data_IF_589513878749
#
_entry.id   IF_589513878749
#
_cell.length_a   1.000
_cell.length_b   1.000
_cell.length_c   1.000
_cell.angle_alpha   90.00
_cell.angle_beta   90.00
_cell.angle_gamma   90.00
#
_symmetry.space_group_name_H-M   'P 1'
#
loop_
_entity.id
_entity.type
_entity.pdbx_description
1 polymer ?
#
# COMPACT_ATOMS: atom_id res chain seq x y z
N UNK A 1 -45.62 -15.06 43.89
CA UNK A 1 -44.71 -14.11 42.83
C UNK A 1 -43.13 -14.44 42.71
N UNK A 2 -42.99 -15.15 41.78
CA UNK A 2 -41.57 -15.21 41.24
C UNK A 2 -40.76 -14.22 40.35
N UNK A 3 -39.70 -14.59 40.57
CA UNK A 3 -38.36 -13.34 40.18
C UNK A 3 -38.41 -13.88 38.71
N UNK A 4 -38.30 -12.53 38.00
CA UNK A 4 -38.73 -12.40 36.68
C UNK A 4 -37.11 -12.42 36.75
N UNK A 5 -36.12 -13.38 36.07
CA UNK A 5 -35.43 -13.92 35.55
C UNK A 5 -34.39 -12.60 34.46
N UNK A 6 -34.74 -11.24 35.07
CA UNK A 6 -33.96 -10.11 33.75
C UNK A 6 -33.22 -11.42 32.80
N UNK A 7 -33.02 -11.77 31.38
CA UNK A 7 -32.31 -11.90 30.55
C UNK A 7 -30.95 -10.83 30.37
N UNK A 8 -29.66 -11.10 30.32
CA UNK A 8 -28.65 -9.64 29.90
C UNK A 8 -29.20 -9.29 28.96
N UNK A 9 -29.46 -8.18 28.45
CA UNK A 9 -29.54 -7.36 27.25
C UNK A 9 -28.21 -8.29 26.05
N UNK A 10 -28.80 -8.64 24.54
CA UNK A 10 -28.17 -9.19 24.07
C UNK A 10 -26.52 -8.09 23.76
N UNK A 11 -25.76 -8.63 23.76
CA UNK A 11 -24.43 -8.17 23.51
C UNK A 11 -24.29 -7.93 22.61
N UNK A 12 -24.56 -6.76 21.62
CA UNK A 12 -24.35 -6.43 20.64
C UNK A 12 -22.75 -6.37 20.24
N UNK A 13 -22.86 -7.29 19.08
CA UNK A 13 -21.62 -7.34 18.28
C UNK A 13 -20.65 -6.37 17.38
N UNK A 14 -19.46 -6.33 17.70
CA UNK A 14 -18.85 -4.87 17.07
C UNK A 14 -19.14 -5.59 15.55
N UNK A 15 -19.30 -4.28 14.56
CA UNK A 15 -19.54 -4.53 13.29
C UNK A 15 -18.89 -5.26 12.57
N UNK A 16 -17.61 -5.25 12.33
CA UNK A 16 -16.14 -6.10 12.01
C UNK A 16 -16.98 -7.63 12.16
N UNK A 17 -17.15 -8.03 13.73
CA UNK A 17 -17.12 -9.45 13.38
C UNK A 17 -18.35 -10.00 12.89
N UNK A 18 -19.17 -9.09 12.68
CA UNK A 18 -20.36 -9.35 11.87
C UNK A 18 -19.64 -9.73 10.32
N UNK A 19 -19.65 -8.73 10.04
CA UNK A 19 -19.40 -8.08 8.76
C UNK A 19 -18.04 -9.30 7.88
N UNK A 20 -17.25 -9.47 9.03
CA UNK A 20 -15.98 -10.09 8.09
C UNK A 20 -16.26 -11.58 8.90
N UNK A 21 -16.98 -12.33 9.69
CA UNK A 21 -17.18 -13.63 9.93
C UNK A 21 -15.58 -13.94 10.73
N UNK A 22 -14.84 -13.96 11.40
CA UNK A 22 -13.99 -14.45 11.51
C UNK A 22 -12.73 -14.31 10.75
N UNK A 23 -12.80 -14.08 9.28
CA UNK A 23 -11.93 -13.60 8.64
C UNK A 23 -11.15 -12.45 8.89
N UNK A 24 -10.14 -13.02 8.36
CA UNK A 24 -8.89 -11.63 8.35
C UNK A 24 -9.61 -10.21 7.90
N UNK A 25 -9.36 -8.93 8.45
CA UNK A 25 -9.89 -7.90 8.10
C UNK A 25 -8.60 -7.74 6.74
N UNK A 26 -9.07 -7.14 5.83
CA UNK A 26 -8.21 -6.29 4.66
C UNK A 26 -7.01 -5.26 5.44
N UNK A 27 -5.57 -5.73 5.38
CA UNK A 27 -4.74 -4.47 5.39
C UNK A 27 -5.33 -3.23 5.15
N UNK A 28 -5.06 -2.11 6.37
CA UNK A 28 -5.41 -0.63 5.85
C UNK A 28 -3.88 0.18 5.63
N UNK A 29 -3.63 0.52 4.60
CA UNK A 29 -2.48 1.90 4.67
C UNK A 29 -2.97 3.03 4.40
N UNK A 30 -2.06 3.90 4.68
CA UNK A 30 -2.24 5.40 4.12
C UNK A 30 -2.33 5.37 2.18
N UNK A 31 -3.13 6.12 2.05
CA UNK A 31 -3.67 6.30 0.47
C UNK A 31 -1.93 6.72 -0.51
N UNK A 32 -1.42 7.44 0.20
CA UNK A 32 -0.31 7.87 -0.45
C UNK A 32 0.84 7.56 0.02
N UNK A 33 1.92 6.87 -0.70
CA UNK A 33 3.29 6.75 -0.54
C UNK A 33 4.35 7.18 -1.19
N UNK A 34 4.86 8.33 -0.12
CA UNK A 34 6.06 9.47 -0.43
C UNK A 34 7.51 8.77 -0.64
N UNK A 35 7.88 8.83 -2.08
CA UNK A 35 9.09 8.53 -1.90
C UNK A 35 10.06 9.46 -2.16
N UNK A 36 11.55 9.23 -1.24
CA UNK A 36 12.41 9.99 -0.78
C UNK A 36 13.88 9.32 -1.23
N UNK A 37 14.67 9.87 -1.93
CA UNK A 37 15.94 8.79 -2.00
C UNK A 37 17.20 9.53 -2.13
N UNK A 38 17.05 10.73 -1.40
CA UNK A 38 18.26 11.20 -0.99
C UNK A 38 17.95 12.29 0.75
N UNK A 39 19.11 12.60 1.58
CA UNK A 39 18.94 13.03 2.84
C UNK A 39 18.28 14.45 2.90
N UNK A 40 18.67 15.40 1.94
CA UNK A 40 17.53 16.34 2.00
C UNK A 40 15.99 16.33 1.75
N UNK A 41 15.55 15.34 0.62
CA UNK A 41 14.50 14.96 0.57
C UNK A 41 13.59 14.04 1.57
N UNK A 42 14.51 12.82 2.34
CA UNK A 42 13.87 12.61 3.16
C UNK A 42 13.66 13.07 4.61
N UNK A 43 14.36 14.16 4.87
CA UNK A 43 14.27 15.36 6.26
C UNK A 43 12.75 15.87 5.18
N UNK A 44 12.81 16.65 4.45
CA UNK A 44 12.01 17.95 3.64
C UNK A 44 10.82 16.74 3.94
N UNK A 45 10.43 15.45 3.66
CA UNK A 45 9.41 14.42 3.99
C UNK A 45 9.00 14.30 5.34
N UNK A 46 10.15 13.94 6.08
CA UNK A 46 9.93 13.88 7.24
C UNK A 46 8.59 15.61 8.28
N UNK A 47 9.51 16.36 7.75
CA UNK A 47 8.46 17.70 8.27
C UNK A 47 7.38 17.76 7.35
N UNK A 48 7.02 17.40 6.25
CA UNK A 48 5.92 17.56 5.73
C UNK A 48 5.07 16.35 6.17
N UNK A 49 4.93 15.09 6.44
CA UNK A 49 4.41 14.07 7.72
C UNK A 49 4.18 14.49 8.88
N UNK A 50 5.18 15.43 9.72
CA UNK A 50 4.81 16.28 10.78
C UNK A 50 3.66 17.35 10.46
N UNK A 51 3.85 17.96 9.69
CA UNK A 51 2.81 18.86 9.20
C UNK A 51 1.41 17.98 9.12
N UNK A 52 1.36 17.40 7.97
CA UNK A 52 0.34 16.64 7.66
C UNK A 52 -0.27 15.35 8.64
N UNK A 53 0.02 14.57 9.78
CA UNK A 53 -0.24 13.78 10.09
C UNK A 53 0.27 12.44 9.77
N UNK A 54 -0.03 11.22 10.11
CA UNK A 54 -0.08 10.01 9.62
C UNK A 54 -0.96 9.37 8.85
N UNK A 55 -1.36 10.65 7.61
CA UNK A 55 -1.88 10.07 6.65
C UNK A 55 -1.82 9.84 5.51
N UNK A 56 -0.11 10.03 5.22
CA UNK A 56 0.77 9.21 4.27
C UNK A 56 1.63 8.43 4.81
N UNK A 57 2.45 7.16 3.87
CA UNK A 57 3.46 6.86 4.49
C UNK A 57 5.05 7.35 3.53
N UNK A 58 6.19 7.27 4.01
CA UNK A 58 7.19 7.56 3.28
C UNK A 58 8.15 6.59 3.03
N UNK A 59 8.58 6.16 2.02
CA UNK A 59 9.44 5.24 1.52
C UNK A 59 10.92 5.52 0.99
N UNK A 60 12.07 5.80 2.23
CA UNK A 60 12.83 5.96 1.75
C UNK A 60 13.62 5.25 0.83
N UNK A 61 14.73 5.80 -0.10
CA UNK A 61 14.71 4.38 -1.33
C UNK A 61 16.47 4.01 -1.29
N UNK A 62 16.89 3.12 -1.23
CA UNK A 62 18.32 2.59 -1.31
C UNK A 62 18.45 2.13 -2.91
N UNK A 63 17.70 2.29 -4.16
CA UNK A 63 17.70 1.95 -5.09
C UNK A 63 17.80 2.64 -6.40
N UNK A 64 16.88 3.07 -7.60
CA UNK A 64 16.76 3.80 -8.01
C UNK A 64 16.79 5.18 -8.32
N UNK A 65 16.39 5.82 -7.11
CA UNK A 65 16.23 6.74 -6.80
C UNK A 65 17.46 7.18 -6.05
N UNK A 66 18.09 6.58 -5.10
CA UNK A 66 19.49 6.59 -4.61
C UNK A 66 20.59 7.09 -5.48
N UNK A 67 21.33 8.04 -4.94
CA UNK A 67 23.01 7.89 -6.07
C UNK A 67 23.98 6.86 -5.35
N UNK A 68 24.45 6.48 -6.70
CA UNK A 68 25.40 5.50 -6.86
C UNK A 68 27.32 5.94 -5.98
N UNK A 69 27.10 4.67 -5.45
CA UNK A 69 28.86 5.03 -4.98
C UNK A 69 28.99 4.97 -3.65
N UNK A 70 27.87 5.01 -2.70
CA UNK A 70 27.96 5.04 -1.42
C UNK A 70 27.08 4.21 -0.21
N UNK A 71 26.69 3.23 -0.93
CA UNK A 71 25.43 2.53 -0.79
C UNK A 71 25.11 2.02 0.93
N UNK A 72 26.15 1.35 1.66
CA UNK A 72 26.50 1.59 3.02
C UNK A 72 25.98 2.29 3.54
N UNK A 73 26.76 3.49 3.48
CA UNK A 73 26.71 4.62 4.30
C UNK A 73 25.46 5.20 3.90
N UNK A 74 24.39 5.06 2.63
CA UNK A 74 23.59 5.30 2.40
C UNK A 74 22.57 4.93 3.45
N UNK A 75 22.25 3.40 3.33
CA UNK A 75 21.49 1.84 4.35
C UNK A 75 21.48 2.61 5.44
N UNK A 76 22.73 3.12 6.12
CA UNK A 76 23.04 3.78 7.82
C UNK A 76 22.41 5.12 7.72
N UNK A 77 22.60 5.93 7.21
CA UNK A 77 21.75 7.18 7.10
C UNK A 77 20.01 7.06 7.24
N UNK A 78 19.66 6.00 6.21
CA UNK A 78 18.36 5.50 6.17
C UNK A 78 17.85 5.36 7.42
N UNK A 79 18.36 4.52 8.06
CA UNK A 79 18.38 3.56 9.34
C UNK A 79 18.30 4.72 10.47
N UNK A 80 19.27 5.58 10.91
CA UNK A 80 19.39 6.50 11.96
C UNK A 80 18.59 7.74 11.74
N UNK A 81 17.68 7.88 10.02
CA UNK A 81 16.24 8.89 9.88
C UNK A 81 15.51 8.05 10.95
N UNK A 82 15.28 6.93 10.82
CA UNK A 82 14.31 5.78 11.08
C UNK A 82 13.99 5.75 12.39
N UNK A 83 14.83 5.56 13.08
CA UNK A 83 15.07 5.35 15.06
C UNK A 83 15.45 6.98 15.26
N UNK A 84 15.34 7.96 14.57
CA UNK A 84 15.61 9.42 15.10
C UNK A 84 14.26 9.57 15.48
N UNK A 85 14.44 10.84 16.00
CA UNK A 85 13.06 11.25 17.21
C UNK A 85 12.34 12.35 15.96
N UNK A 86 12.44 12.16 14.83
CA UNK A 86 12.05 13.10 13.84
C UNK A 86 10.97 12.35 13.19
N UNK A 87 10.66 10.72 13.15
CA UNK A 87 10.01 10.22 12.69
C UNK A 87 8.89 9.67 13.78
N UNK A 88 8.04 10.37 13.86
CA UNK A 88 7.29 10.76 14.96
C UNK A 88 6.15 9.47 14.89
N UNK A 89 5.74 9.04 13.71
CA UNK A 89 4.45 8.09 13.35
C UNK A 89 4.86 6.52 13.17
N UNK A 90 5.95 6.28 12.95
CA UNK A 90 6.52 4.80 12.84
C UNK A 90 6.03 4.51 11.29
N UNK A 91 5.92 5.55 10.38
CA UNK A 91 5.60 5.27 9.31
C UNK A 91 6.17 5.25 8.09
N UNK A 92 7.77 4.79 8.05
CA UNK A 92 8.64 5.08 7.01
C UNK A 92 8.88 3.37 7.01
N UNK A 93 8.66 3.13 5.49
CA UNK A 93 9.41 1.92 4.89
C UNK A 93 10.47 2.05 4.38
N UNK A 94 11.39 1.51 3.52
CA UNK A 94 12.46 1.84 2.55
C UNK A 94 12.58 0.64 1.59
N UNK A 95 12.63 1.26 0.73
CA UNK A 95 12.83 0.30 -0.69
C UNK A 95 14.24 -0.14 -1.10
N UNK A 96 14.61 -1.31 -0.68
CA UNK A 96 16.26 -2.08 -0.44
C UNK A 96 16.07 -2.06 -2.32
N UNK A 97 17.59 -2.37 -2.29
CA UNK A 97 18.40 -3.51 -3.95
C UNK A 97 17.46 -4.74 -4.43
N UNK A 98 17.46 -4.82 -5.60
CA UNK A 98 16.89 -6.18 -5.86
C UNK A 98 17.44 -7.18 -5.32
N UNK A 99 16.72 -8.44 -5.14
CA UNK A 99 17.36 -9.76 -4.57
C UNK A 99 18.55 -10.25 -4.97
N UNK A 100 19.13 -9.75 -6.27
CA UNK A 100 20.44 -10.16 -7.06
C UNK A 100 21.45 -9.13 -6.88
N UNK A 101 21.34 -8.02 -6.41
CA UNK A 101 22.10 -6.82 -5.77
C UNK A 101 22.97 -7.64 -4.56
N UNK A 102 24.47 -6.95 -4.54
CA UNK A 102 25.39 -7.48 -3.65
C UNK A 102 25.06 -6.84 -2.26
N UNK A 103 24.09 -5.46 -2.44
CA UNK A 103 23.75 -4.86 -1.64
C UNK A 103 22.62 -5.26 -0.79
N UNK A 104 21.59 -5.88 -1.24
CA UNK A 104 20.58 -6.72 -0.63
C UNK A 104 20.71 -6.71 0.86
N UNK A 105 21.09 -7.94 1.14
CA UNK A 105 21.59 -8.15 2.47
C UNK A 105 22.22 -7.61 3.37
N UNK A 106 23.09 -6.53 2.59
CA UNK A 106 23.79 -5.11 3.83
C UNK A 106 22.42 -4.06 4.07
N UNK A 107 22.07 -4.04 3.46
CA UNK A 107 20.74 -2.86 3.16
C UNK A 107 19.72 -3.46 4.32
N UNK A 108 19.13 -4.51 4.19
CA UNK A 108 18.17 -5.29 5.42
C UNK A 108 19.15 -5.58 6.76
N UNK A 109 19.88 -5.59 6.58
CA UNK A 109 21.04 -6.73 7.82
C UNK A 109 20.66 -4.84 8.50
N UNK A 110 21.46 -3.65 7.77
CA UNK A 110 21.60 -2.23 8.52
C UNK A 110 20.48 -1.84 9.01
N UNK A 111 19.20 -1.52 7.50
CA UNK A 111 18.02 -1.56 8.28
C UNK A 111 17.55 -2.21 9.59
N UNK A 112 17.50 -3.79 9.51
CA UNK A 112 17.18 -4.62 10.97
C UNK A 112 17.49 -4.08 12.28
N UNK A 113 19.23 -3.79 11.78
CA UNK A 113 19.62 -3.90 13.10
C UNK A 113 19.76 -2.42 13.98
N UNK A 114 19.76 -1.24 13.14
CA UNK A 114 19.28 0.14 13.18
C UNK A 114 17.51 0.82 13.55
N UNK A 115 17.35 0.00 13.15
CA UNK A 115 15.35 0.61 13.19
C UNK A 115 14.60 -0.34 12.97
N UNK A 116 14.35 -1.53 13.21
CA UNK A 116 13.40 -2.75 12.68
C UNK A 116 12.25 -2.91 13.32
N UNK A 117 12.40 -2.05 15.37
CA UNK A 117 11.00 -1.67 15.49
C UNK A 117 10.08 -0.66 15.17
N UNK A 118 10.97 0.71 14.96
CA UNK A 118 10.12 1.68 13.86
C UNK A 118 9.96 1.37 12.68
N UNK A 119 10.42 0.75 11.76
CA UNK A 119 10.55 0.55 10.04
C UNK A 119 9.33 -0.42 9.95
N UNK A 120 8.44 0.42 9.36
CA UNK A 120 7.08 0.37 8.60
C UNK A 120 7.03 -0.78 7.92
N UNK A 121 7.68 -1.08 6.72
CA UNK A 121 7.98 -2.23 5.93
C UNK A 121 9.42 -2.07 4.98
N UNK A 122 9.66 -2.85 4.58
CA UNK A 122 10.57 -3.28 3.06
C UNK A 122 10.06 -3.37 2.05
N UNK A 123 10.44 -2.31 1.03
CA UNK A 123 9.74 -2.71 -0.30
C UNK A 123 10.99 -3.63 -1.21
N UNK A 124 10.38 -4.98 -1.57
CA UNK A 124 11.51 -5.40 -2.80
C UNK A 124 11.02 -5.23 -3.69
N UNK A 125 12.24 -5.01 -4.67
CA UNK A 125 12.25 -4.85 -6.27
C UNK A 125 12.42 -5.61 -6.82
N UNK A 126 11.81 -5.52 -7.81
CA UNK A 126 12.23 -6.65 -9.35
C UNK A 126 12.17 -8.01 -8.83
N UNK A 127 11.61 -8.25 -8.32
CA UNK A 127 10.72 -9.62 -7.87
C UNK A 127 10.06 -10.42 -9.28
N UNK A 128 10.75 -11.52 -9.48
CA UNK A 128 10.54 -12.27 -11.00
C UNK A 128 9.68 -13.24 -10.08
N UNK A 129 9.61 -13.94 -9.70
CA UNK A 129 8.79 -15.26 -9.15
C UNK A 129 8.57 -15.48 -7.41
N UNK A 130 7.52 -16.04 -7.42
CA UNK A 130 7.34 -16.92 -5.97
C UNK A 130 8.36 -17.68 -5.59
N UNK A 131 9.56 -17.91 -6.14
CA UNK A 131 10.99 -18.54 -4.96
C UNK A 131 11.95 -17.42 -4.80
N UNK A 132 12.21 -16.57 -5.82
CA UNK A 132 12.43 -15.05 -5.09
C UNK A 132 12.15 -14.46 -4.08
N UNK A 133 10.97 -14.69 -4.07
CA UNK A 133 10.31 -13.79 -3.08
C UNK A 133 10.72 -14.57 -2.13
N UNK A 134 10.17 -15.93 -1.81
CA UNK A 134 10.40 -16.88 -0.54
C UNK A 134 11.98 -16.62 -0.04
N UNK A 135 12.61 -16.33 -1.33
CA UNK A 135 14.21 -16.23 -0.55
C UNK A 135 14.37 -14.48 -0.31
N UNK A 136 13.62 -13.57 -0.79
CA UNK A 136 13.93 -12.66 0.41
C UNK A 136 13.12 -12.62 1.83
N UNK A 137 12.09 -13.18 1.40
CA UNK A 137 11.46 -13.36 3.01
C UNK A 137 12.03 -14.12 4.04
N UNK A 138 12.59 -15.03 3.70
CA UNK A 138 13.71 -15.42 4.63
C UNK A 138 15.07 -14.73 5.03
N UNK A 139 15.23 -14.49 4.31
CA UNK A 139 16.37 -13.54 4.77
C UNK A 139 16.12 -12.15 5.33
N UNK A 140 15.19 -11.26 5.18
CA UNK A 140 14.78 -10.85 6.09
C UNK A 140 13.79 -11.03 7.08
N UNK A 141 13.14 -12.11 7.42
CA UNK A 141 12.89 -12.58 8.74
C UNK A 141 13.99 -13.05 9.76
N UNK A 142 15.10 -13.33 8.94
CA UNK A 142 16.25 -13.81 9.74
C UNK A 142 16.99 -12.69 10.48
N UNK A 143 17.28 -11.27 9.85
CA UNK A 143 17.46 -10.34 10.48
C UNK A 143 16.41 -9.28 11.21
N UNK A 144 15.41 -9.39 10.73
CA UNK A 144 14.15 -8.79 11.38
C UNK A 144 13.97 -9.93 12.68
N UNK A 145 13.79 -10.76 12.66
CA UNK A 145 13.61 -11.89 14.44
C UNK A 145 14.84 -11.80 15.26
N UNK A 146 16.41 -11.49 14.66
CA UNK A 146 17.25 -11.24 15.46
C UNK A 146 17.08 -9.89 16.38
N UNK A 147 16.43 -8.97 15.21
CA UNK A 147 16.34 -7.19 15.56
C UNK A 147 14.86 -7.21 17.06
N UNK A 148 14.27 -8.58 16.87
CA UNK A 148 12.93 -8.47 17.72
C UNK A 148 11.94 -8.04 16.99
N UNK A 149 11.82 -8.03 15.55
CA UNK A 149 10.48 -7.97 14.73
C UNK A 149 10.15 -9.08 14.09
N UNK A 150 9.64 -10.24 13.62
CA UNK A 150 9.82 -11.38 13.34
C UNK A 150 8.87 -11.15 12.06
N UNK A 151 7.54 -10.07 12.64
CA UNK A 151 6.45 -9.91 11.38
C UNK A 151 6.69 -8.49 10.72
N UNK A 152 7.84 -8.19 10.20
CA UNK A 152 8.18 -6.82 9.24
C UNK A 152 7.43 -6.94 8.04
N UNK A 153 6.45 -6.56 7.90
CA UNK A 153 5.48 -6.67 6.44
C UNK A 153 6.51 -6.07 5.47
N UNK A 154 6.50 -6.76 4.28
CA UNK A 154 7.08 -6.73 2.50
C UNK A 154 5.78 -5.91 1.84
N UNK A 155 6.33 -4.93 1.21
CA UNK A 155 5.64 -4.37 -0.14
C UNK A 155 6.25 -4.96 -1.17
N UNK A 156 5.90 -5.55 -2.58
CA UNK A 156 6.10 -5.76 -3.63
C UNK A 156 6.38 -5.06 -4.43
N UNK A 157 7.20 -5.18 -5.69
CA UNK A 157 7.14 -4.05 -6.97
C UNK A 157 6.32 -5.36 -7.79
N UNK A 158 5.70 -5.30 -8.39
CA UNK A 158 5.76 -5.94 -10.02
C UNK A 158 5.80 -4.99 -10.98
N UNK A 159 6.89 -5.29 -11.36
CA UNK A 159 7.55 -4.87 -12.61
C UNK A 159 7.96 -5.37 -14.19
N UNK A 160 7.54 -6.78 -13.64
CA UNK A 160 7.79 -7.46 -15.28
C UNK A 160 6.82 -8.38 -15.21
N UNK A 161 6.97 -8.61 -16.38
CA UNK A 161 5.50 -10.08 -17.30
C UNK A 161 5.88 -11.62 -16.04
N UNK A 162 6.81 -11.55 -15.59
CA UNK A 162 7.39 -12.95 -15.00
C UNK A 162 6.54 -12.94 -13.68
N UNK A 163 6.72 -11.63 -13.49
CA UNK A 163 6.29 -11.29 -11.96
C UNK A 163 4.55 -11.13 -11.87
N UNK A 164 3.96 -10.32 -12.95
CA UNK A 164 2.84 -10.79 -13.33
C UNK A 164 1.87 -11.79 -13.64
N UNK A 165 2.74 -12.80 -14.33
CA UNK A 165 2.20 -13.82 -14.33
C UNK A 165 2.05 -14.82 -13.16
N UNK A 166 3.03 -14.96 -12.01
CA UNK A 166 2.70 -15.36 -10.67
C UNK A 166 2.35 -14.07 -9.77
N UNK A 167 1.58 -13.50 -9.83
CA UNK A 167 0.79 -12.25 -9.43
C UNK A 167 0.26 -12.15 -8.77
N UNK A 168 -0.55 -13.93 -8.27
CA UNK A 168 -1.67 -14.39 -7.39
C UNK A 168 -0.61 -14.89 -6.33
N UNK A 169 -0.38 -15.76 -6.49
CA UNK A 169 0.87 -16.55 -5.63
C UNK A 169 2.17 -15.48 -4.89
N UNK A 170 2.29 -14.68 -5.30
CA UNK A 170 3.26 -13.82 -4.72
C UNK A 170 2.39 -12.63 -3.95
N UNK A 171 0.61 -12.44 -4.15
CA UNK A 171 -0.43 -11.71 -2.98
C UNK A 171 -0.77 -13.05 -1.99
N UNK A 172 -0.83 -13.98 -2.19
CA UNK A 172 -0.94 -14.95 -1.69
C UNK A 172 -0.27 -15.63 -0.34
N UNK A 173 1.17 -14.93 -0.51
CA UNK A 173 2.47 -15.01 0.61
C UNK A 173 2.20 -14.05 1.76
N UNK A 174 1.72 -14.42 3.20
CA UNK A 174 1.36 -14.17 4.26
C UNK A 174 2.48 -12.64 4.99
N UNK A 175 3.77 -12.36 4.63
CA UNK A 175 4.45 -11.42 4.83
C UNK A 175 4.27 -10.33 3.47
N UNK A 176 3.47 -10.57 2.36
CA UNK A 176 3.23 -9.31 1.72
C UNK A 176 2.03 -8.85 2.10
N UNK A 177 1.98 -7.35 2.36
CA UNK A 177 1.09 -6.65 2.51
C UNK A 177 0.52 -5.82 1.49
N UNK A 178 1.67 -4.95 0.38
CA UNK A 178 0.65 -4.65 -0.94
C UNK A 178 1.75 -4.55 -1.60
N UNK A 179 1.32 -4.96 -2.76
CA UNK A 179 1.99 -5.05 -4.30
C UNK A 179 1.88 -3.56 -4.84
N UNK A 180 2.71 -2.71 -5.12
CA UNK A 180 2.90 -2.17 -6.26
C UNK A 180 3.44 -2.30 -7.70
N UNK A 181 2.66 -1.29 -8.75
CA UNK A 181 2.97 -1.43 -9.98
C UNK A 181 4.50 -0.46 -10.32
N UNK A 182 5.52 -0.99 -10.79
CA UNK A 182 6.40 -0.50 -11.62
C UNK A 182 6.46 -0.29 -12.92
N UNK A 183 5.70 0.59 -13.47
CA UNK A 183 5.16 0.84 -14.61
C UNK A 183 6.78 1.61 -15.47
N UNK A 184 7.37 1.94 -14.70
CA UNK A 184 8.67 2.20 -15.82
C UNK A 184 9.62 1.53 -16.36
N UNK A 185 9.75 0.23 -15.47
CA UNK A 185 10.82 -0.84 -15.29
C UNK A 185 10.03 -1.58 -16.29
N UNK A 186 8.50 -2.32 -15.99
CA UNK A 186 7.33 -3.02 -16.88
C UNK A 186 7.90 -2.06 -18.58
N UNK A 187 7.63 -1.28 -18.57
CA UNK A 187 7.12 -0.63 -20.18
C UNK A 187 8.86 -1.01 -20.77
N UNK A 188 10.13 -0.57 -20.05
CA UNK A 188 11.33 -0.45 -20.50
C UNK A 188 12.19 -1.86 -20.55
N UNK A 189 11.02 -2.98 -20.21
CA UNK A 189 11.54 -4.41 -20.16
C UNK A 189 11.35 -4.71 -21.45
N UNK A 190 10.29 -4.06 -22.15
CA UNK A 190 9.78 -4.41 -23.58
C UNK A 190 10.44 -3.94 -24.51
N UNK A 191 11.69 -3.55 -24.74
CA UNK A 191 12.53 -2.91 -25.79
C UNK A 191 12.16 -2.29 -26.81
N UNK A 192 11.14 -1.42 -26.15
CA UNK A 192 10.02 -0.64 -27.05
C UNK A 192 8.77 -1.16 -27.98
N UNK A 193 8.61 -2.29 -27.12
CA UNK A 193 7.36 -3.18 -27.53
C UNK A 193 5.83 -2.36 -27.17
N UNK A 194 5.93 -1.77 -26.17
CA UNK A 194 5.41 -0.63 -25.47
C UNK A 194 5.88 0.54 -25.75
N UNK A 195 5.03 1.37 -26.42
CA UNK A 195 5.25 2.86 -26.78
C UNK A 195 5.77 3.63 -25.21
N UNK A 196 6.43 4.41 -25.06
CA UNK A 196 6.90 5.27 -24.15
C UNK A 196 6.23 6.29 -23.56
N UNK A 197 4.51 6.67 -24.24
CA UNK A 197 3.52 7.31 -23.77
C UNK A 197 2.41 6.36 -23.05
N UNK A 198 2.91 5.12 -23.23
CA UNK A 198 1.41 4.05 -22.04
C UNK A 198 2.29 4.17 -20.70
N UNK A 199 3.60 4.83 -20.65
CA UNK A 199 4.04 5.48 -19.21
C UNK A 199 3.35 6.61 -18.44
N UNK A 200 2.38 7.54 -19.38
CA UNK A 200 2.19 8.98 -19.08
C UNK A 200 0.49 8.42 -19.43
N UNK A 201 0.18 9.85 -18.43
CA UNK A 201 -1.53 10.24 -18.81
C UNK A 201 -1.71 10.22 -20.41
N UNK A 202 -2.92 9.73 -20.92
CA UNK A 202 -3.70 8.73 -20.48
C UNK A 202 -3.13 7.35 -21.21
N UNK A 203 -2.15 7.33 -21.87
CA UNK A 203 -2.09 5.72 -22.24
C UNK A 203 -1.66 5.12 -21.05
N UNK A 204 -1.26 5.35 -20.15
CA UNK A 204 -1.21 4.17 -18.93
C UNK A 204 -2.64 3.63 -18.41
N UNK A 205 -3.63 4.33 -18.96
CA UNK A 205 -4.59 3.67 -18.91
C UNK A 205 -5.80 2.68 -19.68
N UNK A 206 -5.45 3.21 -20.82
CA UNK A 206 -5.62 3.13 -22.21
C UNK A 206 -4.68 1.55 -22.78
N UNK A 207 -3.65 1.66 -22.90
CA UNK A 207 -2.58 0.88 -23.56
C UNK A 207 -3.27 -0.30 -22.65
N UNK A 208 -3.42 -1.51 -23.61
CA UNK A 208 -4.20 -2.93 -23.32
C UNK A 208 -3.07 -3.82 -22.30
N UNK A 209 -1.35 -3.73 -22.26
CA UNK A 209 -0.71 -4.82 -21.63
C UNK A 209 -0.66 -3.90 -20.58
N UNK A 210 -0.66 -2.50 -20.27
CA UNK A 210 -0.56 -2.01 -19.14
C UNK A 210 -1.92 -1.80 -18.15
N UNK A 211 -2.94 -1.64 -18.97
CA UNK A 211 -4.68 -1.87 -18.01
C UNK A 211 -4.31 -2.98 -17.74
N UNK A 212 -4.42 -4.58 -18.20
CA UNK A 212 -3.69 -5.77 -18.22
C UNK A 212 -2.97 -5.70 -16.75
N UNK A 213 -2.16 -5.08 -16.54
CA UNK A 213 -0.96 -5.81 -15.25
C UNK A 213 -1.49 -4.82 -14.21
N UNK A 214 -2.16 -3.60 -14.13
CA UNK A 214 -2.63 -2.84 -13.32
C UNK A 214 -4.43 -3.61 -13.11
N UNK A 215 -5.05 -4.27 -13.40
CA UNK A 215 -6.17 -4.72 -13.32
C UNK A 215 -5.47 -6.39 -12.42
N UNK A 216 -5.08 -7.31 -13.41
CA UNK A 216 -4.17 -8.72 -12.70
C UNK A 216 -3.90 -7.85 -11.01
N UNK A 217 -2.84 -7.29 -10.60
CA UNK A 217 -2.55 -6.48 -9.52
C UNK A 217 -3.19 -6.51 -8.62
N UNK A 218 -4.21 -5.53 -9.06
CA UNK A 218 -5.50 -4.78 -8.18
C UNK A 218 -6.27 -6.28 -7.91
N UNK A 219 -6.72 -6.99 -8.87
CA UNK A 219 -7.62 -8.15 -8.27
C UNK A 219 -6.90 -9.46 -7.23
N UNK A 220 -5.35 -9.45 -7.75
CA UNK A 220 -4.87 -10.72 -6.83
C UNK A 220 -4.48 -10.36 -5.16
N UNK A 221 -4.53 -8.63 -5.10
CA UNK A 221 -4.63 -7.86 -4.17
C UNK A 221 -5.80 -8.50 -3.37
N UNK A 222 -7.18 -7.54 -3.88
CA UNK A 222 -8.24 -7.89 -2.78
C UNK A 222 -8.42 -9.52 -3.03
N UNK A 223 -8.16 -9.96 -3.96
CA UNK A 223 -8.64 -11.58 -3.22
C UNK A 223 -7.77 -11.84 -2.21
N UNK A 224 -6.83 -11.60 -1.87
CA UNK A 224 -6.07 -11.78 -1.05
C UNK A 224 -5.52 -10.92 0.54
N UNK A 225 -7.16 -9.80 0.19
CA UNK A 225 -6.60 -8.84 1.27
C UNK A 225 -5.75 -8.08 1.89
N UNK A 226 -4.74 -7.98 0.07
CA UNK A 226 -3.47 -6.86 0.30
C UNK A 226 -3.84 -5.63 -0.11
N UNK A 227 -3.25 -4.55 -0.20
CA UNK A 227 -3.24 -3.43 -0.43
C UNK A 227 -2.77 -3.07 -2.00
N UNK A 228 -3.37 -2.79 -3.38
CA UNK A 228 -2.70 -2.61 -4.45
C UNK A 228 -2.17 -0.89 -4.37
N UNK A 229 -1.15 -1.15 -4.58
CA UNK A 229 -0.56 0.36 -4.96
C UNK A 229 -0.21 1.26 -6.15
N UNK A 230 -1.47 2.04 -6.88
CA UNK A 230 -0.82 2.29 -8.19
C UNK A 230 0.31 3.17 -8.41
N UNK A 231 1.27 2.68 -9.36
CA UNK A 231 2.32 3.82 -10.04
C UNK A 231 2.49 4.92 -9.96
N UNK A 232 4.02 5.58 -10.46
CA UNK A 232 3.90 7.14 -10.32
C UNK A 232 3.25 7.48 -11.12
N UNK A 233 3.12 9.30 -10.90
CA UNK A 233 2.45 10.30 -11.90
C UNK A 233 3.84 10.55 -12.39
N UNK A 234 4.64 10.88 -13.34
CA UNK A 234 5.86 11.51 -13.44
C UNK A 234 5.75 12.93 -13.69
N UNK A 235 4.35 13.42 -13.98
CA UNK A 235 4.13 14.73 -14.11
C UNK A 235 4.12 15.56 -12.88
N UNK A 236 5.02 16.88 -12.50
CA UNK A 236 4.83 17.63 -11.43
C UNK A 236 4.86 18.63 -11.47
N UNK A 237 4.38 19.49 -12.64
CA UNK A 237 3.84 20.64 -13.26
C UNK A 237 2.48 21.14 -12.99
N UNK A 238 2.00 19.90 -14.24
CA UNK A 238 0.34 19.86 -14.17
C UNK A 238 -0.29 19.09 -13.01
N UNK A 239 -0.53 19.68 -11.87
CA UNK A 239 -1.37 18.60 -10.98
C UNK A 239 -2.26 18.01 -11.15
N UNK A 240 -2.90 18.69 -12.41
CA UNK A 240 -4.86 18.04 -12.44
C UNK A 240 -4.13 16.91 -13.19
N UNK A 241 -2.81 16.35 -14.01
CA UNK A 241 -3.04 15.22 -14.38
C UNK A 241 -2.86 14.10 -13.60
N UNK A 242 -2.22 14.41 -12.22
CA UNK A 242 -1.74 13.74 -10.88
C UNK A 242 -3.15 13.13 -10.11
N UNK A 243 -4.26 14.28 -10.07
CA UNK A 243 -5.86 14.51 -9.86
C UNK A 243 -5.90 13.35 -10.50
N UNK A 244 -6.51 13.42 -12.08
CA UNK A 244 -6.91 12.89 -12.87
C UNK A 244 -6.48 11.08 -12.59
N UNK A 245 -5.22 10.98 -12.57
CA UNK A 245 -4.36 9.45 -12.59
C UNK A 245 -5.00 8.79 -11.10
N UNK A 246 -5.14 9.66 -9.96
CA UNK A 246 -5.23 9.01 -8.87
C UNK A 246 -6.78 8.55 -8.70
N UNK A 247 -7.79 9.41 -9.19
CA UNK A 247 -9.19 9.16 -9.56
C UNK A 247 -9.12 8.14 -10.45
N UNK A 248 -8.84 8.00 -11.11
CA UNK A 248 -8.45 7.00 -12.07
C UNK A 248 -8.46 5.54 -11.70
N UNK A 249 -7.42 5.35 -11.06
CA UNK A 249 -6.75 4.13 -10.31
C UNK A 249 -7.58 4.14 -8.95
N UNK A 250 -7.71 4.94 -8.47
CA UNK A 250 -8.72 4.76 -7.15
C UNK A 250 -10.43 3.99 -7.92
N UNK A 251 -11.11 5.06 -8.61
CA UNK A 251 -12.53 4.20 -9.03
C UNK A 251 -12.55 3.49 -10.00
N UNK A 252 -12.02 3.62 -11.16
CA UNK A 252 -11.98 2.21 -12.21
C UNK A 252 -11.22 1.29 -11.81
N UNK A 253 -9.48 1.51 -11.36
CA UNK A 253 -9.19 -0.10 -11.38
C UNK A 253 -8.95 -0.66 -9.86
N UNK A 254 -9.92 0.50 -9.12
CA UNK A 254 -9.33 -0.86 -7.89
C UNK A 254 -8.29 -0.47 -6.75
N UNK A 255 -7.37 0.71 -7.31
CA UNK A 255 -6.33 0.68 -6.58
C UNK A 255 -6.59 1.40 -4.84
N UNK A 256 -6.22 1.76 -4.29
CA UNK A 256 -6.28 1.75 -1.93
C UNK A 256 -5.19 2.73 -2.26
N UNK A 257 -4.13 2.73 -3.04
CA UNK A 257 -3.32 3.75 -2.70
C UNK A 257 -2.12 4.10 -3.45
N UNK A 258 -0.98 4.81 -3.57
CA UNK A 258 -0.69 5.75 -4.69
C UNK A 258 0.60 6.12 -4.33
N UNK A 259 1.59 5.91 -5.36
CA UNK A 259 3.00 6.81 -5.37
C UNK A 259 2.75 8.03 -5.36
N UNK A 260 3.58 8.64 -4.82
CA UNK A 260 4.39 10.17 -4.95
C UNK A 260 5.80 9.98 -4.90
N UNK A 261 6.21 11.19 -6.05
CA UNK A 261 7.63 11.88 -6.11
C UNK A 261 7.96 12.67 -5.71
N UNK A 262 6.78 13.43 -5.59
CA UNK A 262 7.06 15.33 -5.40
C UNK A 262 5.86 15.19 -4.40
N UNK A 263 6.63 16.23 -3.41
CA UNK A 263 5.72 16.97 -1.83
C UNK A 263 4.26 17.25 -2.52
N UNK A 264 4.45 18.49 -4.07
CA UNK A 264 2.92 18.72 -4.30
C UNK A 264 1.90 17.67 -5.20
N UNK A 265 2.26 16.68 -5.11
CA UNK A 265 1.12 15.28 -5.24
C UNK A 265 0.96 15.04 -4.62
N UNK A 266 0.89 14.85 -3.55
CA UNK A 266 0.55 14.33 -1.84
C UNK A 266 -0.75 14.59 -1.89
N UNK A 267 -1.32 15.96 -2.01
CA UNK A 267 -2.76 16.64 -1.57
C UNK A 267 -3.79 16.31 -2.17
N UNK A 268 -3.06 16.24 -3.64
CA UNK A 268 -3.96 15.63 -4.73
C UNK A 268 -4.30 14.06 -4.70
N UNK A 269 -3.66 13.48 -4.46
CA UNK A 269 -3.92 11.98 -4.41
C UNK A 269 -4.71 11.49 -2.79
N UNK A 270 -4.62 12.40 -1.60
CA UNK A 270 -5.24 12.29 -0.49
C UNK A 270 -6.65 12.82 -1.28
N UNK A 271 -6.43 13.45 -1.65
CA UNK A 271 -8.11 14.19 -2.27
C UNK A 271 -8.74 13.22 -2.88
N UNK A 272 -8.10 12.65 -4.17
CA UNK A 272 -8.78 11.48 -4.85
C UNK A 272 -9.45 10.61 -4.35
N UNK A 273 -8.66 9.74 -3.59
CA UNK A 273 -9.07 8.72 -2.51
C UNK A 273 -9.87 8.91 -1.50
N UNK A 274 -10.04 10.04 -0.75
CA UNK A 274 -11.05 10.57 0.08
C UNK A 274 -12.27 9.97 -0.39
N UNK A 275 -13.60 9.26 0.64
CA UNK A 275 -15.05 9.07 -0.16
C UNK A 275 -15.50 10.78 -0.05
N UNK A 276 -16.28 10.83 -0.96
CA UNK A 276 -17.19 12.63 -0.90
C UNK A 276 -18.34 12.22 0.50
N UNK A 277 -18.80 13.60 0.63
CA UNK A 277 -19.34 13.67 1.66
C UNK A 277 -20.76 12.75 1.60
N UNK A 278 -21.14 12.63 0.30
CA UNK A 278 -22.66 12.24 0.04
C UNK A 278 -22.25 10.26 0.30
N UNK A 279 -21.35 9.97 -0.19
CA UNK A 279 -21.01 8.45 0.37
C UNK A 279 -20.42 7.96 1.92
N UNK A 280 -20.19 9.42 2.77
CA UNK A 280 -20.28 9.13 3.77
C UNK A 280 -21.24 9.22 4.60
N UNK A 281 -22.04 10.04 4.52
CA UNK A 281 -23.42 10.30 5.04
C UNK A 281 -24.31 8.83 4.38
N UNK A 282 -24.39 8.56 3.61
CA UNK A 282 -25.35 7.03 3.12
C UNK A 282 -24.65 5.75 3.44
N UNK A 283 -23.25 5.80 3.79
CA UNK A 283 -22.48 4.54 4.65
C UNK A 283 -23.03 4.19 5.89
N UNK A 284 -22.95 6.20 6.58
CA UNK A 284 -23.42 5.98 7.82
C UNK A 284 -25.05 5.78 8.34
N UNK A 285 -25.47 6.12 7.36
CA UNK A 285 -27.09 5.64 7.17
C UNK A 285 -27.36 4.22 6.97
N UNK A 286 -26.97 3.83 6.29
CA UNK A 286 -27.06 2.00 5.89
C UNK A 286 -26.40 1.74 6.95
N UNK A 287 -25.57 1.49 7.35
CA UNK A 287 -24.70 0.78 8.65
C UNK A 287 -25.46 0.59 9.87
N UNK A 288 -25.89 2.27 9.83
CA UNK A 288 -27.04 2.19 11.67
C UNK A 288 -27.83 1.71 11.64
N UNK A 289 -28.57 1.84 10.20
CA UNK A 289 -30.04 0.75 9.97
C UNK A 289 -29.58 -0.38 10.01
N UNK A 290 -28.92 -1.02 9.57
CA UNK A 290 -28.38 -2.36 9.64
C UNK A 290 -28.18 -2.95 11.06
N UNK A 291 -27.36 -1.98 11.99
CA UNK A 291 -27.34 -2.72 13.46
C UNK A 291 -28.80 -2.81 14.06
N UNK A 292 -29.46 -1.37 13.63
CA UNK A 292 -30.69 -1.24 14.05
C UNK A 292 -31.91 -2.53 14.31
N UNK A 293 -31.55 -3.60 12.81
CA UNK A 293 -32.20 -4.80 12.37
C UNK A 293 -31.26 -5.69 13.29
N UNK A 294 -30.18 -5.67 13.67
CA UNK A 294 -29.20 -7.43 13.58
C UNK A 294 -28.82 -7.70 12.61
N UNK A 295 -28.29 -6.52 11.89
CA UNK A 295 -27.81 -6.77 10.74
C UNK A 295 -28.65 -7.66 9.45
N UNK A 296 -29.66 -7.65 9.52
CA UNK A 296 -31.01 -7.98 8.87
C UNK A 296 -30.90 -7.03 7.49
N UNK A 297 -31.84 -6.93 6.36
CA UNK A 297 -32.26 -6.30 5.53
C UNK A 297 -32.89 -4.85 5.37
N UNK A 298 -32.03 -3.52 5.19
CA UNK A 298 -32.61 -2.73 4.88
C UNK A 298 -32.82 -2.29 3.45
N UNK A 299 -33.74 -0.99 4.12
CA UNK A 299 -33.66 -0.34 2.68
C UNK A 299 -33.32 1.44 3.09
N UNK A 300 -32.89 1.46 1.51
CA UNK A 300 -31.93 2.82 2.10
C UNK A 300 -32.26 3.80 0.30
N UNK A 301 -32.99 4.83 0.40
CA UNK A 301 -32.97 5.61 -0.72
C UNK A 301 -33.39 4.80 -1.96
N UNK A 302 -34.83 3.81 -1.57
CA UNK A 302 -35.26 2.59 -2.63
C UNK A 302 -34.59 1.65 -3.04
N UNK A 303 -33.36 1.52 -2.24
CA UNK A 303 -32.41 -0.06 -2.70
C UNK A 303 -32.50 -0.53 -1.63
N UNK A 304 -32.34 -1.88 -1.80
CA UNK A 304 -31.99 -3.32 -0.73
C UNK A 304 -30.80 -2.98 -0.30
N UNK A 305 -30.57 -3.01 0.92
CA UNK A 305 -29.29 -3.26 1.58
C UNK A 305 -29.32 -4.39 2.08
N UNK A 306 -27.88 -5.25 2.44
CA UNK A 306 -28.02 -6.24 3.17
C UNK A 306 -26.50 -7.32 3.42
N UNK A 307 -25.99 -8.61 4.30
CA UNK A 307 -24.97 -8.61 4.59
C UNK A 307 -23.80 -8.59 3.43
N UNK A 308 -24.27 -8.36 2.10
CA UNK A 308 -23.48 -8.71 1.00
C UNK A 308 -22.72 -7.41 0.87
N UNK A 309 -23.88 -6.25 0.53
CA UNK A 309 -23.35 -4.90 0.79
C UNK A 309 -22.67 -4.46 1.66
N UNK A 310 -22.83 -4.37 2.86
CA UNK A 310 -22.56 -3.64 4.35
C UNK A 310 -20.87 -3.81 4.49
N UNK A 311 -20.34 -4.59 3.98
CA UNK A 311 -18.94 -4.30 3.79
C UNK A 311 -18.21 -2.95 2.96
N UNK A 312 -18.87 -2.76 1.86
CA UNK A 312 -18.44 -2.11 0.81
C UNK A 312 -19.17 -0.53 1.75
N UNK A 313 -19.95 -0.57 2.30
CA UNK A 313 -20.17 0.93 3.01
C UNK A 313 -19.45 0.89 4.82
N UNK A 314 -18.67 -0.18 5.38
CA UNK A 314 -17.68 0.06 5.94
C UNK A 314 -16.35 0.29 5.73
#
# INVERSE_FOLDING_TARGET
MSPQTLHPAPQRMHPSEVLFQGKHRPVTLPVCDHYAGSEKLMRKSLALQQELGPVLDLTFDCEDGAAVGNEAAHARLIGELIAGAENQFDRIGVRVHDVGSPYFEQDVATLCALAARRLAYLVIPKIDSRDQLEAAVALVSRHASAAGRPDLPLHVLIETHRALHQVWEIAEHPAVECLSFGIMDFVSAHYGGIPSDAMLSPGQFSHPLISRAKLEISAACHANGKVPSHNVCTEIRDLSVVASDATLASRQFGYQRMWSIHPDQIRHILAAFAPEAGEIEDATAILSAAKDKDWGPIQHKSKLHDRASYRYYW
#
